data_IF_451397936558
#
_entry.id   IF_451397936558
#
_cell.length_a   1.000
_cell.length_b   1.000
_cell.length_c   1.000
_cell.angle_alpha   90.00
_cell.angle_beta   90.00
_cell.angle_gamma   90.00
#
_symmetry.space_group_name_H-M   'P 1'
#
loop_
_entity.id
_entity.type
_entity.pdbx_description
1 polymer ?
#
# COMPACT_ATOMS: atom_id res chain seq x y z
N UNK A 1 -51.24 1.41 103.26
CA UNK A 1 -51.76 2.07 102.00
C UNK A 1 -52.56 1.58 100.93
N UNK A 2 -52.85 3.19 100.66
CA UNK A 2 -54.43 3.48 100.24
C UNK A 2 -54.93 2.39 99.10
N UNK A 3 -55.54 1.52 99.37
CA UNK A 3 -56.02 0.65 98.43
C UNK A 3 -56.96 1.74 96.82
N UNK A 4 -56.65 1.45 95.99
CA UNK A 4 -56.79 2.12 95.25
C UNK A 4 -58.28 1.84 94.18
N UNK A 5 -59.27 2.27 94.27
CA UNK A 5 -60.35 1.43 94.18
C UNK A 5 -59.89 1.12 92.21
N UNK A 6 -60.57 -0.32 92.40
CA UNK A 6 -60.33 -0.93 91.28
C UNK A 6 -60.37 -0.37 89.73
N UNK A 7 -61.52 0.59 89.36
CA UNK A 7 -61.70 1.35 88.11
C UNK A 7 -60.64 2.29 87.80
N UNK A 8 -59.79 2.87 88.55
CA UNK A 8 -58.42 3.02 88.36
C UNK A 8 -57.86 2.03 87.07
N UNK A 9 -57.23 1.23 88.21
CA UNK A 9 -56.91 0.32 87.44
C UNK A 9 -57.02 0.01 86.04
N UNK A 10 -58.58 -0.06 85.82
CA UNK A 10 -58.83 -0.32 84.76
C UNK A 10 -58.80 0.61 82.95
N UNK A 11 -59.02 2.13 83.77
CA UNK A 11 -58.28 3.49 83.16
C UNK A 11 -56.93 3.08 82.74
N UNK A 12 -56.62 2.99 83.47
CA UNK A 12 -55.34 2.60 83.22
C UNK A 12 -54.60 1.66 82.15
N UNK A 13 -55.13 0.31 82.42
CA UNK A 13 -54.87 -0.57 81.41
C UNK A 13 -55.69 -0.16 79.91
N UNK A 14 -56.32 0.71 80.40
CA UNK A 14 -57.11 0.98 79.12
C UNK A 14 -56.26 1.65 78.15
N UNK A 15 -55.95 2.80 78.78
CA UNK A 15 -54.56 4.02 78.44
C UNK A 15 -53.63 3.04 77.68
N UNK A 16 -52.72 2.12 78.35
CA UNK A 16 -51.76 2.01 78.12
C UNK A 16 -51.87 0.94 76.79
N UNK A 17 -53.36 0.02 76.66
CA UNK A 17 -53.18 -0.91 75.68
C UNK A 17 -53.71 0.28 74.47
N UNK A 18 -54.00 1.68 74.60
CA UNK A 18 -54.09 2.47 73.60
C UNK A 18 -52.76 2.85 72.74
N UNK A 19 -51.90 3.00 74.02
CA UNK A 19 -50.61 3.30 73.65
C UNK A 19 -50.14 2.93 73.00
N UNK A 20 -50.14 1.00 73.45
CA UNK A 20 -49.77 -0.07 72.48
C UNK A 20 -50.19 0.19 70.69
N UNK A 21 -51.34 0.14 70.90
CA UNK A 21 -51.80 0.09 69.47
C UNK A 21 -51.69 1.20 68.52
N UNK A 22 -51.35 2.39 69.01
CA UNK A 22 -50.81 3.70 68.91
C UNK A 22 -49.33 3.23 68.19
N UNK A 23 -48.70 3.09 68.30
CA UNK A 23 -47.12 2.53 68.35
C UNK A 23 -47.17 1.35 67.67
N UNK A 24 -47.28 0.08 67.56
CA UNK A 24 -47.69 -0.84 66.16
C UNK A 24 -48.08 -0.25 65.06
N UNK A 25 -49.49 0.60 64.95
CA UNK A 25 -49.62 1.08 63.72
C UNK A 25 -48.75 2.57 63.11
N UNK A 26 -48.09 2.88 63.90
CA UNK A 26 -47.15 4.01 63.45
C UNK A 26 -45.65 3.07 63.00
N UNK A 27 -45.22 1.96 63.77
CA UNK A 27 -44.08 0.94 63.35
C UNK A 27 -44.70 0.74 61.84
N UNK A 28 -45.91 -0.15 61.68
CA UNK A 28 -46.13 -0.78 60.40
C UNK A 28 -46.07 0.20 59.04
N UNK A 29 -46.48 1.08 59.39
CA UNK A 29 -47.21 2.30 58.13
C UNK A 29 -45.55 3.07 57.35
N UNK A 30 -44.24 3.15 58.36
CA UNK A 30 -43.11 3.46 58.13
C UNK A 30 -42.60 2.55 57.12
N UNK A 31 -42.73 1.15 57.49
CA UNK A 31 -41.61 0.55 56.05
C UNK A 31 -42.19 0.21 54.67
N UNK A 32 -43.62 0.47 54.46
CA UNK A 32 -43.93 0.02 52.99
C UNK A 32 -43.34 1.66 52.18
N UNK A 33 -42.81 2.38 52.36
CA UNK A 33 -42.96 3.31 51.91
C UNK A 33 -41.18 3.84 51.33
N UNK A 34 -39.89 2.97 52.36
CA UNK A 34 -38.90 2.77 52.50
C UNK A 34 -38.76 1.64 50.94
N UNK A 35 -39.84 0.46 51.20
CA UNK A 35 -39.33 -0.89 50.04
C UNK A 35 -39.53 0.25 49.08
N UNK A 36 -40.73 1.16 48.52
CA UNK A 36 -40.76 1.51 47.30
C UNK A 36 -39.88 2.46 46.44
N UNK A 37 -39.45 3.42 47.90
CA UNK A 37 -38.38 3.90 47.35
C UNK A 37 -37.13 2.99 46.81
N UNK A 38 -36.71 1.92 47.70
CA UNK A 38 -35.61 0.83 47.49
C UNK A 38 -35.79 0.54 45.91
N UNK A 39 -37.00 -0.31 45.49
CA UNK A 39 -37.24 -0.38 44.31
C UNK A 39 -37.29 0.37 43.41
N UNK A 40 -37.89 2.01 43.15
CA UNK A 40 -37.60 2.67 42.32
C UNK A 40 -35.75 2.85 41.78
N UNK A 41 -35.23 2.95 43.15
CA UNK A 41 -33.50 3.21 43.36
C UNK A 41 -33.15 2.58 42.81
N UNK A 42 -33.37 0.86 42.72
CA UNK A 42 -32.71 -0.23 41.89
C UNK A 42 -33.04 -0.41 40.68
N UNK A 43 -34.59 0.04 40.07
CA UNK A 43 -34.85 0.07 38.65
C UNK A 43 -34.15 1.05 38.27
N UNK A 44 -34.04 2.63 38.54
CA UNK A 44 -33.06 3.45 38.17
C UNK A 44 -31.78 3.27 37.98
N UNK A 45 -31.07 2.83 38.86
CA UNK A 45 -29.81 2.06 38.55
C UNK A 45 -29.51 0.57 37.63
N UNK A 46 -30.59 -0.19 37.45
CA UNK A 46 -30.80 -0.61 36.13
C UNK A 46 -31.30 -0.19 35.06
N UNK A 47 -31.70 1.08 35.07
CA UNK A 47 -31.93 1.60 33.30
C UNK A 47 -30.37 2.38 33.11
N UNK A 48 -29.47 2.96 34.07
CA UNK A 48 -28.49 3.68 33.93
C UNK A 48 -27.02 2.02 33.75
N UNK A 49 -27.30 1.56 34.33
CA UNK A 49 -26.13 0.14 33.67
C UNK A 49 -26.45 -0.35 31.96
N UNK A 50 -27.96 -0.36 31.63
CA UNK A 50 -27.95 -0.98 30.53
C UNK A 50 -28.34 0.45 29.78
N UNK A 51 -27.42 1.18 29.90
CA UNK A 51 -27.38 2.64 28.52
C UNK A 51 -25.83 2.41 29.13
N UNK A 52 -25.15 1.91 30.34
CA UNK A 52 -23.56 1.67 29.95
C UNK A 52 -23.10 0.61 28.81
N UNK A 53 -23.64 -0.63 29.20
CA UNK A 53 -23.46 -1.83 28.91
C UNK A 53 -24.23 -1.89 27.16
N UNK A 54 -25.52 -0.62 26.39
CA UNK A 54 -25.68 -0.61 25.62
C UNK A 54 -24.21 0.41 24.94
N UNK A 55 -24.02 1.78 25.36
CA UNK A 55 -23.20 2.46 24.93
C UNK A 55 -21.49 1.13 24.96
N UNK A 56 -21.31 0.95 25.46
CA UNK A 56 -20.11 -0.08 25.40
C UNK A 56 -19.88 -1.22 24.35
N UNK A 57 -21.64 -1.71 23.88
CA UNK A 57 -22.10 -2.68 23.33
C UNK A 57 -21.94 -2.00 21.81
N UNK A 58 -21.89 -0.93 21.32
CA UNK A 58 -22.14 -0.16 20.10
C UNK A 58 -20.88 0.21 19.57
N UNK A 59 -19.89 0.80 20.56
CA UNK A 59 -18.62 1.04 20.37
C UNK A 59 -17.68 -0.08 20.50
N UNK A 60 -17.78 -1.53 20.50
CA UNK A 60 -17.79 -2.55 20.80
C UNK A 60 -17.90 -3.29 18.97
N UNK A 61 -18.79 -3.30 18.86
CA UNK A 61 -19.69 -3.56 17.37
C UNK A 61 -18.89 -2.44 16.42
N UNK A 62 -18.90 -0.89 16.80
CA UNK A 62 -18.23 -0.39 15.65
C UNK A 62 -16.87 -0.24 15.66
N UNK A 63 -16.41 -1.29 16.49
CA UNK A 63 -14.52 -1.26 16.79
C UNK A 63 -14.70 -2.90 15.63
N UNK A 64 -15.25 -3.51 15.75
CA UNK A 64 -15.55 -4.89 14.69
C UNK A 64 -15.64 -4.65 13.61
N UNK A 65 -16.85 -3.65 13.37
CA UNK A 65 -17.34 -3.30 11.69
C UNK A 65 -15.70 -2.57 11.14
N UNK A 66 -15.12 -1.52 12.45
CA UNK A 66 -13.88 -1.07 11.26
C UNK A 66 -13.03 -2.39 11.25
N UNK A 67 -12.27 -3.15 12.05
CA UNK A 67 -12.11 -3.92 11.58
C UNK A 67 -11.42 -5.40 10.81
N UNK A 68 -12.89 -5.09 10.45
CA UNK A 68 -13.50 -6.23 9.47
C UNK A 68 -12.84 -5.40 8.17
N UNK A 69 -13.77 -3.84 8.01
CA UNK A 69 -13.30 -2.95 6.97
C UNK A 69 -11.78 -3.28 6.32
N UNK A 70 -11.02 -3.23 7.83
CA UNK A 70 -9.39 -2.46 7.31
C UNK A 70 -9.02 -4.29 6.59
N UNK A 71 -9.39 -4.90 7.01
CA UNK A 71 -9.01 -6.74 7.16
C UNK A 71 -9.49 -6.89 5.20
N UNK A 72 -10.77 -6.19 5.01
CA UNK A 72 -10.79 -6.44 3.56
C UNK A 72 -10.15 -5.62 2.65
N UNK A 73 -9.76 -4.30 3.06
CA UNK A 73 -8.93 -3.00 2.35
C UNK A 73 -7.48 -4.57 2.18
N UNK A 74 -6.89 -4.50 3.38
CA UNK A 74 -5.54 -5.22 3.06
C UNK A 74 -5.57 -6.76 2.35
N UNK A 75 -6.71 -7.39 2.04
CA UNK A 75 -7.35 -8.61 1.71
C UNK A 75 -7.05 -7.99 -0.16
N UNK A 76 -7.75 -6.79 -0.33
CA UNK A 76 -7.90 -6.14 -1.65
C UNK A 76 -6.93 -5.59 -2.41
N UNK A 77 -6.08 -5.01 -1.34
CA UNK A 77 -4.80 -4.49 -1.77
C UNK A 77 -3.50 -5.73 -2.13
N UNK A 78 -3.56 -6.65 -1.08
CA UNK A 78 -2.59 -8.05 -1.35
C UNK A 78 -2.85 -8.63 -2.32
N UNK A 79 -4.42 -8.48 -3.11
CA UNK A 79 -4.78 -9.27 -4.53
C UNK A 79 -4.62 -8.60 -5.64
N UNK A 80 -4.29 -7.13 -5.79
CA UNK A 80 -3.52 -5.94 -6.64
C UNK A 80 -2.38 -6.34 -6.56
N UNK A 81 -1.53 -6.27 -5.41
CA UNK A 81 -0.22 -6.55 -5.35
C UNK A 81 -0.07 -7.93 -5.85
N UNK A 82 -0.83 -8.92 -6.17
CA UNK A 82 -0.30 -10.70 -6.38
C UNK A 82 -0.57 -10.39 -7.96
N UNK A 83 -1.75 -9.72 -8.61
CA UNK A 83 -1.95 -8.86 -10.16
C UNK A 83 -0.66 -8.47 -10.64
N UNK A 84 -0.43 -7.34 -10.54
CA UNK A 84 0.69 -6.83 -10.68
C UNK A 84 1.83 -7.57 -10.59
N UNK A 85 2.58 -8.02 -9.50
CA UNK A 85 3.74 -9.48 -9.72
C UNK A 85 3.49 -10.20 -10.67
N UNK A 86 1.96 -11.10 -11.39
CA UNK A 86 1.84 -11.91 -12.29
C UNK A 86 2.35 -11.46 -13.94
N UNK A 87 1.50 -9.85 -13.49
CA UNK A 87 1.73 -9.39 -15.04
C UNK A 87 2.84 -8.42 -15.28
N UNK A 88 3.88 -8.11 -14.69
CA UNK A 88 5.24 -8.04 -14.65
C UNK A 88 6.17 -9.44 -14.54
N UNK A 89 6.20 -10.71 -14.17
CA UNK A 89 6.33 -12.28 -14.51
C UNK A 89 6.04 -12.44 -16.18
N UNK A 90 4.76 -11.94 -16.54
CA UNK A 90 4.36 -12.26 -17.93
C UNK A 90 4.86 -11.19 -19.22
N UNK A 91 5.15 -10.21 -18.23
CA UNK A 91 5.80 -9.39 -19.07
C UNK A 91 7.37 -9.79 -19.38
N UNK A 92 8.05 -9.85 -18.50
CA UNK A 92 9.31 -11.18 -18.13
C UNK A 92 9.58 -11.94 -18.86
N UNK A 93 8.71 -12.62 -19.11
CA UNK A 93 8.81 -14.18 -20.04
C UNK A 93 8.39 -13.87 -21.55
N UNK A 94 7.36 -12.36 -21.69
CA UNK A 94 7.54 -12.03 -23.11
C UNK A 94 8.63 -11.49 -23.73
N UNK A 95 9.56 -10.72 -22.75
CA UNK A 95 10.78 -10.19 -23.28
C UNK A 95 11.70 -11.19 -23.27
N UNK A 96 11.91 -12.28 -22.21
CA UNK A 96 13.09 -13.28 -22.58
C UNK A 96 12.78 -13.91 -24.10
N UNK A 97 11.28 -14.19 -24.48
CA UNK A 97 11.02 -15.13 -25.90
C UNK A 97 11.55 -14.21 -26.43
N UNK A 98 10.93 -12.99 -26.86
CA UNK A 98 11.22 -11.91 -27.55
C UNK A 98 13.09 -11.96 -27.67
N UNK A 99 14.04 -11.85 -26.77
CA UNK A 99 14.91 -11.93 -27.19
C UNK A 99 15.69 -13.36 -27.89
N UNK A 100 15.13 -14.22 -27.02
CA UNK A 100 15.41 -15.34 -27.65
C UNK A 100 14.87 -15.58 -29.14
N UNK A 101 13.99 -15.33 -29.70
CA UNK A 101 14.00 -15.21 -31.16
C UNK A 101 14.56 -14.08 -31.87
N UNK A 102 14.74 -12.90 -31.34
CA UNK A 102 15.84 -11.81 -31.88
C UNK A 102 17.42 -12.33 -32.10
N UNK A 103 17.86 -13.73 -31.44
CA UNK A 103 19.26 -13.96 -31.47
C UNK A 103 19.34 -15.09 -32.72
N UNK A 104 17.80 -15.88 -32.61
CA UNK A 104 17.57 -17.01 -33.43
C UNK A 104 17.81 -16.16 -35.25
N UNK A 105 16.72 -15.43 -35.19
CA UNK A 105 17.16 -14.36 -36.52
C UNK A 105 18.18 -14.11 -36.95
N UNK A 106 19.03 -13.18 -35.55
CA UNK A 106 20.49 -13.02 -35.80
C UNK A 106 21.69 -13.82 -36.63
N UNK A 107 21.44 -15.06 -35.67
CA UNK A 107 21.96 -16.29 -36.35
C UNK A 107 21.44 -16.48 -37.78
N UNK A 108 20.34 -16.70 -37.83
CA UNK A 108 20.29 -16.82 -39.02
C UNK A 108 20.66 -16.03 -40.22
N UNK A 109 20.46 -14.81 -40.30
CA UNK A 109 21.21 -13.61 -41.08
C UNK A 109 22.31 -13.58 -41.36
N UNK A 110 23.19 -14.56 -40.14
CA UNK A 110 24.25 -14.24 -39.79
C UNK A 110 25.23 -15.67 -40.87
N UNK A 111 24.48 -16.53 -40.55
CA UNK A 111 24.52 -17.40 -41.90
C UNK A 111 23.92 -17.61 -43.20
N UNK A 112 22.91 -17.09 -43.62
CA UNK A 112 22.25 -16.53 -44.61
C UNK A 112 23.68 -15.81 -45.30
N UNK A 113 24.39 -14.80 -44.82
CA UNK A 113 24.84 -13.58 -45.16
C UNK A 113 26.32 -14.96 -45.43
N UNK A 114 27.03 -15.49 -44.87
CA UNK A 114 28.25 -16.38 -45.18
C UNK A 114 27.94 -17.12 -46.26
N UNK A 115 27.12 -17.90 -46.24
CA UNK A 115 26.38 -18.59 -47.70
C UNK A 115 26.44 -17.53 -48.68
N UNK A 116 25.77 -16.67 -48.68
CA UNK A 116 25.97 -15.37 -49.83
C UNK A 116 27.46 -14.95 -49.77
N UNK A 117 28.12 -14.63 -48.94
CA UNK A 117 29.73 -14.43 -49.42
C UNK A 117 30.50 -15.55 -49.86
N UNK A 118 29.73 -17.21 -49.72
CA UNK A 118 30.77 -18.28 -50.37
C UNK A 118 30.24 -18.25 -51.76
N UNK A 119 29.35 -18.24 -51.98
CA UNK A 119 28.43 -17.99 -53.51
C UNK A 119 29.30 -16.74 -54.31
N UNK A 120 29.40 -15.96 -53.68
CA UNK A 120 30.11 -14.72 -54.63
C UNK A 120 31.64 -15.00 -54.39
N UNK A 121 32.22 -15.76 -53.53
CA UNK A 121 33.62 -16.04 -54.00
C UNK A 121 33.72 -16.67 -55.00
N UNK A 122 32.70 -18.16 -54.74
CA UNK A 122 32.79 -19.31 -56.19
C UNK A 122 32.59 -18.39 -57.60
N UNK A 123 31.47 -17.46 -57.63
CA UNK A 123 31.23 -17.18 -58.68
C UNK A 123 32.39 -16.40 -58.76
N UNK A 124 33.24 -15.48 -58.34
CA UNK A 124 34.17 -15.01 -58.74
C UNK A 124 35.74 -15.35 -59.27
N UNK A 125 35.99 -16.93 -58.72
CA UNK A 125 36.59 -17.91 -58.60
C UNK A 125 36.09 -18.64 -59.96
N UNK A 126 34.94 -18.57 -60.12
CA UNK A 126 34.88 -19.08 -61.86
C UNK A 126 34.99 -18.30 -62.98
N UNK A 127 34.75 -16.81 -62.70
CA UNK A 127 34.90 -15.60 -63.72
C UNK A 127 36.50 -15.52 -63.74
N UNK A 128 37.03 -15.61 -62.68
CA UNK A 128 38.67 -15.30 -62.99
C UNK A 128 39.70 -16.65 -63.83
N UNK A 129 38.73 -17.88 -63.53
CA UNK A 129 39.02 -19.23 -64.61
C UNK A 129 38.93 -19.08 -66.21
N UNK A 130 37.59 -18.47 -66.00
CA UNK A 130 37.11 -18.07 -67.58
C UNK A 130 37.90 -17.16 -67.99
N UNK A 131 38.28 -16.10 -67.50
CA UNK A 131 39.39 -15.28 -67.94
C UNK A 131 41.03 -15.91 -68.39
N UNK A 132 41.44 -16.96 -67.42
CA UNK A 132 42.43 -17.59 -67.94
C UNK A 132 42.62 -18.36 -68.77
N UNK A 133 41.20 -19.01 -69.38
CA UNK A 133 41.04 -19.83 -70.22
C UNK A 133 41.07 -18.80 -71.79
N UNK A 134 40.24 -17.42 -71.77
CA UNK A 134 40.18 -17.21 -72.63
C UNK A 134 41.86 -16.82 -73.38
N UNK A 135 41.33 -17.14 -74.61
CA UNK A 135 43.34 -16.86 -75.24
C UNK A 135 43.08 -15.53 -75.94
N UNK A 136 42.39 -14.68 -75.76
CA UNK A 136 42.03 -13.01 -76.45
C UNK A 136 42.25 -12.07 -75.50
N UNK A 137 42.56 -12.92 -74.09
CA UNK A 137 43.09 -12.10 -72.35
C UNK A 137 44.81 -11.42 -72.08
N UNK A 138 45.53 -12.45 -72.98
CA UNK A 138 47.17 -12.66 -72.83
C UNK A 138 47.64 -11.54 -73.97
N UNK A 139 46.85 -10.96 -74.53
CA UNK A 139 47.59 -10.08 -75.12
C UNK A 139 47.80 -8.00 -74.97
N UNK A 140 47.18 -7.99 -73.57
CA UNK A 140 47.53 -6.61 -73.50
C UNK A 140 47.76 -6.73 -71.79
N UNK A 141 48.27 -7.69 -71.20
CA UNK A 141 49.12 -7.01 -69.69
C UNK A 141 50.45 -6.50 -69.65
N UNK A 142 50.84 -5.69 -70.71
CA UNK A 142 52.44 -5.74 -70.99
C UNK A 142 52.60 -3.84 -70.84
N UNK A 143 51.29 -3.07 -70.93
CA UNK A 143 51.77 -1.76 -71.23
C UNK A 143 50.96 -0.54 -70.17
N UNK A 144 50.59 -0.85 -68.86
CA UNK A 144 49.90 -0.16 -68.21
C UNK A 144 50.62 0.09 -66.75
N UNK A 145 52.16 0.05 -66.45
CA UNK A 145 52.58 0.28 -65.60
C UNK A 145 53.62 1.46 -65.16
N UNK A 146 53.01 2.42 -66.11
CA UNK A 146 53.36 4.19 -65.32
C UNK A 146 52.48 4.58 -65.71
N UNK A 147 52.08 5.81 -64.53
CA UNK A 147 51.59 6.94 -64.60
C UNK A 147 50.52 6.54 -63.70
N UNK A 148 50.61 6.62 -62.25
CA UNK A 148 49.87 7.94 -61.59
C UNK A 148 50.76 7.65 -60.30
N UNK A 149 51.36 8.67 -60.20
CA UNK A 149 51.81 9.35 -59.01
C UNK A 149 51.13 10.59 -58.94
N UNK A 150 50.54 10.72 -58.53
CA UNK A 150 49.93 12.50 -57.77
C UNK A 150 49.14 12.61 -58.21
N UNK A 151 48.02 12.46 -56.66
CA UNK A 151 46.98 13.24 -55.84
C UNK A 151 46.31 13.06 -55.00
N UNK A 152 47.55 14.08 -54.52
CA UNK A 152 47.69 14.79 -53.39
C UNK A 152 47.11 16.08 -53.49
N UNK A 153 46.12 16.63 -53.14
CA UNK A 153 45.18 18.08 -53.36
C UNK A 153 44.13 18.04 -53.74
N UNK A 154 43.50 18.41 -52.85
CA UNK A 154 42.34 19.51 -53.26
C UNK A 154 40.22 19.34 -53.36
N UNK A 155 40.03 19.57 -52.07
CA UNK A 155 38.72 19.67 -52.28
C UNK A 155 37.25 19.13 -52.24
N UNK A 156 36.27 19.06 -51.60
CA UNK A 156 35.35 20.27 -51.57
C UNK A 156 34.20 19.97 -51.17
N UNK A 157 33.88 20.68 -49.75
CA UNK A 157 32.65 20.30 -49.03
C UNK A 157 32.08 21.34 -50.04
N UNK A 158 30.64 20.37 -50.12
CA UNK A 158 29.32 20.82 -51.16
C UNK A 158 28.16 19.59 -50.54
N UNK A 159 27.88 20.47 -49.87
CA UNK A 159 25.80 20.24 -49.67
C UNK A 159 25.23 19.19 -49.22
N UNK A 160 23.95 18.68 -48.02
CA UNK A 160 23.05 20.05 -47.98
C UNK A 160 22.28 19.80 -48.52
N UNK A 161 21.13 19.52 -48.70
CA UNK A 161 20.03 19.59 -48.50
C UNK A 161 18.89 18.68 -49.64
N UNK A 162 17.86 18.31 -49.31
CA UNK A 162 16.76 17.85 -49.57
C UNK A 162 16.30 16.52 -48.70
N UNK A 163 15.02 17.30 -47.82
CA UNK A 163 13.73 17.65 -48.27
C UNK A 163 12.95 17.06 -49.09
N UNK A 164 12.64 15.88 -48.16
CA UNK A 164 10.85 15.45 -49.14
C UNK A 164 10.38 15.57 -47.64
N UNK A 165 9.10 16.11 -47.94
CA UNK A 165 8.14 15.89 -47.39
C UNK A 165 7.17 14.59 -47.43
N UNK A 166 5.99 14.39 -47.02
CA UNK A 166 4.42 13.79 -47.06
C UNK A 166 4.47 12.50 -46.35
N UNK A 167 3.46 12.09 -45.84
CA UNK A 167 2.54 12.76 -45.23
C UNK A 167 2.46 11.71 -43.84
N UNK A 168 1.88 12.92 -42.83
CA UNK A 168 0.32 13.48 -41.79
C UNK A 168 -0.19 12.26 -41.68
N UNK A 169 -0.16 11.94 -40.36
CA UNK A 169 -1.61 11.49 -39.76
C UNK A 169 -1.32 10.30 -39.93
N UNK A 170 -0.78 9.60 -38.17
CA UNK A 170 -1.70 8.93 -37.20
C UNK A 170 -1.71 9.89 -35.95
N UNK A 171 -2.17 10.49 -35.52
CA UNK A 171 -2.33 11.24 -34.05
C UNK A 171 -2.55 9.70 -33.22
N UNK A 172 -1.61 9.87 -32.36
CA UNK A 172 -1.85 9.02 -31.23
C UNK A 172 -1.08 9.69 -30.08
N UNK A 173 -2.05 10.54 -29.27
CA UNK A 173 -1.21 10.97 -28.42
C UNK A 173 -0.98 9.28 -27.20
N UNK A 174 0.35 10.17 -27.04
CA UNK A 174 0.84 9.14 -25.82
C UNK A 174 2.41 9.84 -25.29
N UNK A 175 1.93 11.53 -24.61
CA UNK A 175 3.42 12.17 -23.57
C UNK A 175 3.62 10.98 -23.09
N UNK A 176 4.10 10.16 -22.94
CA UNK A 176 5.10 9.48 -21.93
C UNK A 176 6.72 10.53 -21.76
N UNK A 177 5.94 11.25 -21.08
CA UNK A 177 7.76 12.00 -20.17
C UNK A 177 8.85 11.43 -20.57
N UNK A 178 9.53 11.35 -21.00
CA UNK A 178 10.82 10.69 -20.60
C UNK A 178 11.94 11.86 -20.71
N UNK A 179 12.36 12.24 -19.26
CA UNK A 179 13.08 13.29 -18.79
C UNK A 179 12.81 13.33 -17.54
N UNK A 180 13.50 11.97 -17.01
CA UNK A 180 14.26 11.88 -16.05
C UNK A 180 14.96 10.67 -15.38
N UNK A 181 15.60 10.88 -16.22
CA UNK A 181 16.82 9.97 -16.03
C UNK A 181 18.18 10.58 -15.24
N UNK A 182 18.29 10.59 -14.63
CA UNK A 182 19.82 11.51 -13.69
C UNK A 182 19.42 11.79 -12.80
N UNK A 183 18.99 11.15 -11.51
CA UNK A 183 19.27 11.45 -9.96
C UNK A 183 19.66 10.53 -8.91
N UNK A 184 20.56 10.12 -9.74
CA UNK A 184 21.33 9.18 -8.25
C UNK A 184 21.16 9.79 -7.06
N UNK A 185 20.83 10.77 -6.48
CA UNK A 185 20.82 11.36 -5.15
C UNK A 185 20.32 10.44 -4.16
N UNK A 186 21.11 9.25 -3.56
CA UNK A 186 21.11 9.36 -2.13
C UNK A 186 20.21 9.41 -1.38
N UNK A 187 19.64 8.18 -1.48
CA UNK A 187 18.62 7.33 -0.81
C UNK A 187 19.99 6.07 -0.07
N UNK A 188 20.72 6.78 0.30
CA UNK A 188 21.32 6.15 1.57
C UNK A 188 20.09 6.04 2.64
N UNK A 189 19.30 4.86 2.36
CA UNK A 189 18.29 5.01 3.68
C UNK A 189 19.99 4.35 5.00
N UNK A 190 20.12 5.76 5.26
CA UNK A 190 20.01 5.73 7.01
C UNK A 190 18.91 5.44 7.89
N UNK A 191 18.96 3.81 7.55
CA UNK A 191 18.05 3.15 8.69
C UNK A 191 18.39 3.67 10.13
N UNK A 192 18.60 5.45 9.86
CA UNK A 192 18.24 5.95 11.42
C UNK A 192 16.51 5.47 11.73
N UNK A 193 16.65 4.94 12.90
CA UNK A 193 15.96 4.66 14.07
C UNK A 193 15.25 6.05 13.80
N UNK A 194 13.86 6.16 13.28
CA UNK A 194 13.17 6.75 12.88
C UNK A 194 12.52 6.63 14.05
N UNK A 195 12.83 6.86 15.46
CA UNK A 195 11.68 6.83 16.90
C UNK A 195 10.68 7.72 16.22
N UNK A 196 9.39 6.70 16.47
CA UNK A 196 8.35 7.60 16.14
C UNK A 196 8.45 8.76 16.46
N UNK A 197 7.96 9.30 16.04
CA UNK A 197 8.14 11.34 16.34
C UNK A 197 6.62 11.57 17.74
N UNK A 198 7.49 11.61 18.75
CA UNK A 198 7.30 11.17 20.05
C UNK A 198 5.84 11.93 20.52
N UNK A 199 5.84 12.74 19.47
CA UNK A 199 4.63 13.88 19.18
C UNK A 199 2.82 13.40 19.20
N UNK A 200 3.02 12.19 18.78
CA UNK A 200 1.80 11.17 18.67
C UNK A 200 0.96 10.72 19.57
N UNK A 201 2.12 10.75 21.11
CA UNK A 201 1.08 9.43 21.97
C UNK A 201 -0.09 10.10 22.67
N UNK A 202 -1.28 9.73 22.82
CA UNK A 202 -2.23 9.99 23.52
C UNK A 202 -1.52 10.69 24.69
N UNK A 203 -2.66 11.82 25.12
CA UNK A 203 -2.00 12.90 26.20
C UNK A 203 -3.44 12.59 26.75
N UNK A 204 -3.04 12.47 28.74
CA UNK A 204 -4.65 13.03 29.13
C UNK A 204 -5.22 14.97 29.29
N UNK A 205 -6.26 14.85 29.31
CA UNK A 205 -6.69 16.28 29.86
C UNK A 205 -5.75 17.57 30.22
N UNK A 206 -4.63 16.82 30.82
CA UNK A 206 -3.60 17.99 31.76
C UNK A 206 -2.24 17.75 30.98
N UNK A 207 -2.27 17.64 29.48
CA UNK A 207 -1.31 17.16 28.94
C UNK A 207 -0.12 15.99 28.73
N UNK A 208 -0.25 15.20 30.17
CA UNK A 208 0.53 13.85 30.35
C UNK A 208 0.37 12.79 29.48
N UNK A 209 1.84 12.50 29.25
CA UNK A 209 2.12 11.39 27.98
C UNK A 209 1.02 10.09 28.70
N UNK A 210 0.23 9.62 27.87
CA UNK A 210 -0.60 7.90 28.07
C UNK A 210 0.49 6.83 27.51
N UNK A 211 0.73 5.65 28.17
CA UNK A 211 1.31 4.28 28.21
C UNK A 211 0.15 4.14 27.10
N UNK A 212 0.21 2.83 26.08
CA UNK A 212 -0.44 2.03 25.32
C UNK A 212 -1.60 1.53 25.89
N UNK A 213 -1.61 1.46 27.49
CA UNK A 213 -2.77 0.98 28.12
C UNK A 213 -3.50 2.09 28.58
N UNK A 214 -3.15 3.48 28.35
CA UNK A 214 -4.04 4.85 28.70
C UNK A 214 -3.90 5.37 30.74
N UNK A 215 -2.74 4.50 30.79
CA UNK A 215 -2.21 5.04 32.14
C UNK A 215 -1.39 6.51 31.76
N UNK A 216 -1.10 7.27 32.74
CA UNK A 216 0.13 8.05 32.77
C UNK A 216 1.42 7.90 33.04
N UNK A 217 2.18 8.20 32.19
CA UNK A 217 3.70 7.98 32.71
C UNK A 217 4.21 8.96 33.57
N UNK A 218 4.84 9.06 34.88
CA UNK A 218 5.43 9.77 35.26
C UNK A 218 6.82 10.52 34.77
N UNK A 219 7.44 11.82 34.92
CA UNK A 219 7.86 11.94 34.39
C UNK A 219 9.87 11.41 34.83
N UNK A 220 10.07 11.35 36.15
CA UNK A 220 10.74 10.90 37.03
C UNK A 220 10.93 9.59 36.90
N UNK A 221 10.50 9.15 35.88
CA UNK A 221 10.95 7.64 35.96
C UNK A 221 11.80 7.20 34.91
N UNK A 222 11.83 8.52 33.57
CA UNK A 222 13.48 7.96 32.45
C UNK A 222 14.70 8.44 33.36
N UNK A 223 15.40 7.37 33.86
CA UNK A 223 16.69 7.59 34.39
C UNK A 223 17.73 6.58 33.57
#
# INVERSE_FOLDING_TARGET
>A
MPDWPIWVWVVIAVVVLAIIIAIVVAATRGSKGARIERAEQLRARAHEDDRIVSARKERADGLAARAEAVREEARSEGARADSLRREAEAAEERSARAAEEAQLRDEEAQHSNEKLGEAVQERDRRLHRADELDPRTDADDGRHRRDDRDSTLGGRDVHRGDDLHGDDNLRRDDDIRRDDLGRDDELRRDDRDVLPDDHDAPRDEQGRRLDPYGNPIDPDQRN
#
